data_IF_740755241839
#
_entry.id   IF_740755241839
#
_cell.length_a   1.000
_cell.length_b   1.000
_cell.length_c   1.000
_cell.angle_alpha   90.00
_cell.angle_beta   90.00
_cell.angle_gamma   90.00
#
_symmetry.space_group_name_H-M   'P 1'
#
loop_
_entity.id
_entity.type
_entity.pdbx_description
1 polymer ?
#
# COMPACT_ATOMS: atom_id res chain seq x y z
N UNK A 1 3.92 1.24 2.27
CA UNK A 1 2.65 2.03 2.40
C UNK A 1 1.35 1.58 3.04
N UNK A 2 0.39 2.40 3.34
CA UNK A 2 -1.07 2.15 3.97
C UNK A 2 -1.71 2.62 2.64
N UNK A 3 -2.36 1.44 1.88
CA UNK A 3 -3.62 1.47 0.76
C UNK A 3 -4.52 1.70 1.45
N UNK A 4 -4.84 0.59 2.25
CA UNK A 4 -6.75 0.40 2.78
C UNK A 4 -6.71 0.57 3.90
N UNK A 5 -8.15 1.06 4.51
CA UNK A 5 -7.84 1.02 6.04
C UNK A 5 -9.11 0.45 6.17
N UNK A 6 -9.46 -0.22 7.69
CA UNK A 6 -10.80 -1.60 8.03
C UNK A 6 -11.92 -0.75 7.11
N UNK A 7 -12.50 -1.47 6.16
CA UNK A 7 -13.83 -1.52 5.64
C UNK A 7 -13.50 -1.13 4.48
N UNK A 8 -12.37 -0.86 3.58
CA UNK A 8 -12.12 -0.18 2.27
C UNK A 8 -11.97 -1.41 1.86
N UNK A 9 -12.96 -1.51 0.43
CA UNK A 9 -12.75 -2.67 -0.85
C UNK A 9 -11.27 -2.36 -1.61
N UNK A 10 -10.59 -3.22 -1.69
CA UNK A 10 -9.22 -3.12 -2.26
C UNK A 10 -9.92 -4.31 -3.45
N UNK A 11 -9.61 -3.81 -4.74
CA UNK A 11 -9.58 -4.09 -5.78
C UNK A 11 -7.88 -3.85 -6.44
N UNK A 12 -7.25 -5.07 -6.89
CA UNK A 12 -6.28 -4.79 -7.98
C UNK A 12 -6.10 -5.90 -8.99
N UNK A 13 -6.15 -5.01 -10.49
CA UNK A 13 -6.03 -5.99 -11.77
C UNK A 13 -5.81 -5.32 -12.46
N UNK A 14 -4.60 -5.60 -13.92
CA UNK A 14 -3.96 -5.46 -14.71
C UNK A 14 -3.44 -3.93 -14.31
N UNK A 15 -2.29 -4.28 -13.29
CA UNK A 15 -1.74 -3.52 -13.42
C UNK A 15 -1.95 -1.97 -12.24
N UNK A 16 -3.40 -2.07 -11.92
CA UNK A 16 -4.23 -0.90 -11.12
C UNK A 16 -4.98 -1.26 -9.81
N UNK A 17 -4.78 -0.32 -8.95
CA UNK A 17 -5.39 -0.10 -7.39
C UNK A 17 -6.75 0.24 -7.63
N UNK A 18 -7.37 -0.11 -7.32
CA UNK A 18 -8.60 0.57 -6.92
C UNK A 18 -9.36 0.64 -5.38
N UNK A 19 -9.53 1.85 -4.82
CA UNK A 19 -9.84 1.80 -3.57
C UNK A 19 -11.26 1.93 -3.59
N UNK A 20 -12.44 1.82 -2.75
CA UNK A 20 -13.93 1.84 -2.78
C UNK A 20 -14.12 2.70 -4.32
N UNK A 21 -14.13 1.52 -5.30
CA UNK A 21 -14.48 1.95 -6.35
C UNK A 21 -13.84 2.82 -6.92
N UNK A 22 -12.85 3.74 -6.63
CA UNK A 22 -11.59 4.98 -7.23
C UNK A 22 -10.66 4.11 -7.56
N UNK A 23 -10.24 4.70 -8.85
CA UNK A 23 -8.56 3.98 -8.93
C UNK A 23 -7.51 4.95 -8.27
N UNK A 24 -7.15 4.52 -7.27
CA UNK A 24 -5.86 5.17 -6.50
C UNK A 24 -4.61 5.34 -7.65
N UNK A 25 -4.46 7.18 -7.87
CA UNK A 25 -3.42 7.72 -8.90
C UNK A 25 -2.02 7.68 -7.40
N UNK A 26 -1.17 6.76 -8.16
CA UNK A 26 0.09 6.72 -7.44
C UNK A 26 1.67 7.60 -8.26
N UNK A 27 1.28 8.99 -8.43
CA UNK A 27 2.70 9.94 -9.27
C UNK A 27 3.59 9.16 -9.26
N UNK A 28 4.20 8.22 -7.75
CA UNK A 28 5.43 7.92 -7.89
C UNK A 28 5.50 6.00 -8.31
N UNK A 29 4.80 5.81 -9.18
CA UNK A 29 4.89 4.31 -9.79
C UNK A 29 4.70 4.84 -11.29
N UNK A 30 5.21 3.81 -12.33
CA UNK A 30 5.56 3.65 -14.03
C UNK A 30 4.06 3.06 -13.66
N UNK A 31 3.12 3.41 -14.80
CA UNK A 31 1.84 2.56 -15.23
C UNK A 31 2.06 1.29 -15.39
N UNK A 32 1.09 0.39 -14.81
CA UNK A 32 1.05 -1.11 -14.67
C UNK A 32 1.87 -2.17 -13.93
N UNK A 33 2.49 -0.87 -12.80
CA UNK A 33 3.52 -1.54 -11.88
C UNK A 33 2.95 -2.75 -11.05
N UNK A 34 1.75 -2.51 -10.74
CA UNK A 34 1.15 -3.63 -9.85
C UNK A 34 0.69 -5.04 -9.96
N UNK A 35 1.59 -5.57 -10.26
CA UNK A 35 0.81 -7.15 -10.25
C UNK A 35 0.28 -7.39 -9.12
N UNK A 36 -0.56 -8.40 -9.51
CA UNK A 36 -1.54 -9.54 -8.27
C UNK A 36 -3.29 -9.77 -9.22
N UNK A 37 -3.86 -9.91 -8.43
CA UNK A 37 -4.70 -9.94 -8.68
C UNK A 37 -5.91 -10.12 -6.80
N UNK A 38 -6.29 -8.94 -6.64
CA UNK A 38 -6.65 -8.79 -5.00
C UNK A 38 -8.02 -8.32 -5.57
N UNK A 39 -9.00 -8.61 -4.53
CA UNK A 39 -10.38 -8.31 -4.32
C UNK A 39 -11.30 -8.52 -2.95
N UNK A 40 -10.94 -7.60 -2.09
CA UNK A 40 -11.40 -8.14 -0.98
C UNK A 40 -11.63 -7.14 0.04
N UNK A 41 -12.38 -7.36 0.71
CA UNK A 41 -12.40 -5.56 2.35
C UNK A 41 -11.79 -5.90 3.19
N UNK A 42 -11.31 -4.69 3.95
CA UNK A 42 -9.99 -4.44 5.04
C UNK A 42 -10.95 -5.38 6.05
N UNK A 43 -10.18 -6.13 6.81
CA UNK A 43 -10.84 -6.55 7.80
C UNK A 43 -10.81 -5.52 9.07
N UNK A 44 -11.98 -5.34 10.24
CA UNK A 44 -11.75 -4.27 11.35
C UNK A 44 -10.00 -4.07 12.06
N UNK A 45 -9.89 -3.39 12.37
CA UNK A 45 -8.60 -3.23 13.41
C UNK A 45 -7.43 -3.39 12.08
N UNK A 46 -7.65 -4.27 11.17
CA UNK A 46 -6.71 -4.20 10.06
C UNK A 46 -6.04 -3.31 8.78
N UNK A 47 -4.90 -3.37 8.45
CA UNK A 47 -4.54 -2.51 7.67
C UNK A 47 -4.23 -3.44 6.02
N UNK A 48 -4.26 -2.70 4.95
CA UNK A 48 -3.86 -3.48 3.46
C UNK A 48 -2.77 -2.54 3.18
N UNK A 49 -1.19 -3.13 3.44
CA UNK A 49 -0.72 -2.53 3.06
C UNK A 49 0.30 -2.97 1.41
N UNK A 50 0.60 -1.80 0.71
CA UNK A 50 1.49 -2.43 -0.14
C UNK A 50 3.10 -1.60 -0.61
N UNK A 51 4.15 -2.42 -0.83
CA UNK A 51 5.48 -1.64 -1.06
C UNK A 51 5.62 -0.77 -2.08
N UNK A 52 6.02 0.44 -2.06
CA UNK A 52 6.76 1.18 -3.14
C UNK A 52 7.06 0.55 -4.70
N UNK A 53 7.62 -0.47 -3.98
CA UNK A 53 8.94 -1.46 -4.76
C UNK A 53 8.18 -2.22 -5.37
N UNK A 54 7.18 -2.38 -5.86
CA UNK A 54 6.17 -3.13 -6.34
C UNK A 54 6.01 -4.53 -7.19
N UNK A 55 7.29 -4.30 -7.63
CA UNK A 55 7.81 -5.78 -8.25
C UNK A 55 8.09 -6.86 -7.64
N UNK A 56 8.70 -6.68 -6.16
CA UNK A 56 9.34 -7.25 -5.66
C UNK A 56 8.99 -7.50 -3.91
N UNK A 57 8.40 -6.18 -3.96
CA UNK A 57 7.58 -6.32 -2.44
C UNK A 57 6.53 -7.19 -2.22
N UNK A 58 7.22 -8.15 -0.82
CA UNK A 58 6.26 -9.18 -0.43
C UNK A 58 5.69 -8.52 0.63
N UNK A 59 4.00 -8.12 0.37
CA UNK A 59 3.12 -7.34 1.00
C UNK A 59 1.67 -7.77 1.38
N UNK A 60 0.70 -6.81 1.41
CA UNK A 60 -0.82 -7.55 1.73
C UNK A 60 -1.41 -8.29 0.54
N UNK A 61 -0.77 -8.23 -0.58
CA UNK A 61 -1.55 -8.69 -1.56
C UNK A 61 -1.05 -10.05 -1.82
N UNK A 62 0.16 -10.55 -0.54
CA UNK A 62 0.67 -12.18 -0.72
C UNK A 62 -0.62 -12.80 0.65
N UNK A 63 -1.22 -13.72 0.53
CA UNK A 63 -1.92 -14.50 1.39
C UNK A 63 -0.96 -14.73 2.82
N UNK A 64 0.40 -14.72 2.63
CA UNK A 64 1.71 -15.29 3.45
C UNK A 64 1.96 -13.56 4.11
N UNK A 65 1.21 -12.66 3.96
CA UNK A 65 1.47 -11.85 4.91
C UNK A 65 0.14 -11.55 5.35
N UNK A 66 -1.04 -10.88 4.12
CA UNK A 66 -2.13 -10.33 4.67
C UNK A 66 -2.66 -9.11 4.93
N UNK A 67 -3.40 -8.83 5.95
CA UNK A 67 -3.60 -8.22 6.36
C UNK A 67 -3.10 -7.83 7.95
N UNK A 68 -2.66 -6.67 7.86
CA UNK A 68 -1.84 -5.85 9.32
C UNK A 68 -2.68 -5.42 10.48
N UNK A 69 -2.23 -5.85 11.85
CA UNK A 69 -2.81 -5.70 12.63
C UNK A 69 -2.53 -3.54 13.04
N UNK A 70 -3.50 -3.02 13.17
CA UNK A 70 -3.03 -1.40 13.14
C UNK A 70 -2.43 -0.90 14.58
N UNK A 71 -2.75 -2.19 15.73
CA UNK A 71 -1.88 -2.13 16.80
C UNK A 71 -0.66 -2.73 16.65
N UNK A 72 -0.31 -3.46 15.36
CA UNK A 72 1.45 -3.81 15.55
C UNK A 72 2.16 -2.41 14.44
N UNK A 73 1.79 -1.02 14.63
CA UNK A 73 2.02 0.08 13.95
C UNK A 73 2.92 0.65 15.15
N UNK A 74 4.39 0.97 15.32
CA UNK A 74 4.96 1.26 15.91
C UNK A 74 5.16 3.17 15.67
N UNK A 75 4.82 3.42 14.03
CA UNK A 75 4.99 4.51 14.49
C UNK A 75 4.71 5.16 12.52
N UNK A 76 5.13 6.51 12.19
CA UNK A 76 4.98 6.92 10.69
C UNK A 76 6.28 6.93 10.72
N UNK A 77 6.67 7.19 9.13
CA UNK A 77 7.85 7.80 8.19
C UNK A 77 7.44 9.44 8.12
N UNK A 78 8.23 9.88 8.83
CA UNK A 78 8.11 11.52 8.90
C UNK A 78 8.88 12.58 8.03
N UNK A 79 10.37 11.91 8.10
CA UNK A 79 11.58 13.11 7.53
C UNK A 79 12.17 12.16 6.87
N UNK A 80 12.72 12.29 5.60
CA UNK A 80 13.69 12.05 4.76
C UNK A 80 14.84 12.61 4.67
N UNK A 81 15.67 12.04 5.14
CA UNK A 81 17.31 12.38 6.01
C UNK A 81 18.25 12.49 4.46
N UNK A 82 18.23 11.60 3.58
CA UNK A 82 18.99 11.63 2.51
C UNK A 82 18.40 11.67 1.02
N UNK A 83 19.15 12.29 0.16
CA UNK A 83 20.62 13.09 0.17
C UNK A 83 20.75 14.15 0.95
N UNK A 84 21.36 14.64 1.78
CA UNK A 84 21.57 15.66 2.82
C UNK A 84 20.82 17.06 1.93
N UNK A 85 21.04 17.31 0.54
CA UNK A 85 21.19 18.59 0.02
C UNK A 85 19.71 18.42 -0.05
N UNK A 86 19.07 17.43 0.05
CA UNK A 86 17.27 17.39 -0.19
C UNK A 86 16.34 16.55 0.77
N UNK A 87 16.61 17.00 1.98
CA UNK A 87 16.07 16.76 3.57
C UNK A 87 14.88 17.07 3.21
N UNK A 88 13.92 16.52 3.32
CA UNK A 88 11.99 17.00 3.29
C UNK A 88 11.05 16.22 4.44
N UNK A 89 10.26 16.40 4.56
CA UNK A 89 9.01 15.64 5.35
C UNK A 89 8.48 15.21 4.28
N UNK A 90 7.72 14.20 4.43
CA UNK A 90 7.01 13.08 3.76
C UNK A 90 5.65 13.82 3.45
#
# INVERSE_FOLDING_TARGET
RIIGLPGDHIVIYAGKVVVNEELLEEEYLSVGETEGNVDLIVEEGKLFVIGDNRKVSLDSRSPKVGHIDMDSIIGRAMVRLYPFDEIRNF
#
